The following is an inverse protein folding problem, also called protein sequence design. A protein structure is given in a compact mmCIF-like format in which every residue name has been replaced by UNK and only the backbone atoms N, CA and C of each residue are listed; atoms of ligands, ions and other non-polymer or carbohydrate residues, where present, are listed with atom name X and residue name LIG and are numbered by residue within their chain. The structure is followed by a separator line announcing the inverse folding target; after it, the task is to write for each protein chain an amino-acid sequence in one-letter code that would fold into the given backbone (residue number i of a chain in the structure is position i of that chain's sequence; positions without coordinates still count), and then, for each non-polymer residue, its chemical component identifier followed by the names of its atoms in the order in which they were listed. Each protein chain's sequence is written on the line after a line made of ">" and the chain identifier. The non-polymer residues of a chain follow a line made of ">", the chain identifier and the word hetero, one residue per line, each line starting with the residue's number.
data_IF_771061183484
#
_entry.id   IF_771061183484
#
_cell.length_a   1.000
_cell.length_b   1.000
_cell.length_c   1.000
_cell.angle_alpha   90.00
_cell.angle_beta   90.00
_cell.angle_gamma   90.00
#
_symmetry.space_group_name_H-M   'P 1'
#
loop_
_entity.id
_entity.type
_entity.pdbx_description
1 polymer ?
#
# COMPACT_ATOMS: atom_id res chain seq x y z
N UNK A 1 -6.11 -16.87 8.77
CA UNK A 1 -4.75 -17.18 8.04
C UNK A 1 -3.97 -16.19 7.76
N UNK A 2 -2.61 -16.32 7.73
CA UNK A 2 -1.75 -16.36 7.49
C UNK A 2 -1.16 -15.06 6.46
N UNK A 3 -0.53 -13.69 7.04
CA UNK A 3 -0.59 -12.79 6.00
C UNK A 3 0.44 -12.80 4.98
N UNK A 4 0.98 -14.06 5.00
CA UNK A 4 2.48 -14.47 3.87
C UNK A 4 1.54 -15.63 3.14
N UNK A 5 0.84 -16.36 3.46
CA UNK A 5 0.01 -16.84 2.37
C UNK A 5 -0.99 -16.24 1.92
N UNK A 6 -2.14 -15.31 1.94
CA UNK A 6 -2.72 -14.36 2.01
C UNK A 6 -1.94 -13.48 0.65
N UNK A 7 -0.37 -12.99 1.01
CA UNK A 7 -0.01 -12.40 -0.34
C UNK A 7 0.36 -13.58 -1.03
N UNK A 8 0.74 -14.50 -0.91
CA UNK A 8 1.04 -15.54 -1.91
C UNK A 8 0.30 -15.91 -2.60
N UNK A 9 -1.03 -16.28 -2.40
CA UNK A 9 -2.20 -16.70 -2.57
C UNK A 9 -3.34 -15.59 -3.73
N UNK A 10 -3.18 -14.39 -2.73
CA UNK A 10 -3.70 -13.27 -3.65
C UNK A 10 -2.81 -13.01 -5.26
N UNK A 11 -1.44 -12.82 -5.26
CA UNK A 11 -0.46 -12.72 -5.99
C UNK A 11 -0.64 -13.43 -7.13
N UNK A 12 -0.85 -15.40 -6.94
CA UNK A 12 -1.01 -15.92 -7.82
C UNK A 12 -2.53 -15.88 -8.53
N UNK A 13 -3.36 -15.09 -8.04
CA UNK A 13 -4.67 -14.86 -8.09
C UNK A 13 -4.81 -13.93 -9.38
N UNK A 14 -3.95 -12.88 -9.39
CA UNK A 14 -4.07 -11.74 -10.24
C UNK A 14 -2.22 -12.37 -11.30
N UNK A 15 -1.84 -13.57 -11.16
CA UNK A 15 -0.74 -14.00 -12.18
C UNK A 15 0.42 -13.29 -12.03
N UNK A 16 0.50 -12.75 -10.62
CA UNK A 16 1.75 -11.68 -10.43
C UNK A 16 2.59 -12.74 -9.17
N UNK A 17 2.57 -14.41 -9.21
CA UNK A 17 3.40 -14.85 -8.47
C UNK A 17 4.66 -14.95 -8.59
N UNK A 18 5.45 -14.62 -9.76
CA UNK A 18 6.81 -14.07 -9.78
C UNK A 18 7.31 -12.86 -8.65
N UNK A 19 6.37 -12.23 -8.37
CA UNK A 19 6.58 -10.80 -7.24
C UNK A 19 6.85 -11.51 -5.94
N UNK A 20 6.38 -12.95 -5.72
CA UNK A 20 6.32 -13.50 -4.07
C UNK A 20 8.11 -14.34 -4.07
N UNK A 21 9.17 -13.78 -3.33
CA UNK A 21 10.04 -14.33 -3.78
C UNK A 21 10.36 -16.39 -3.26
N UNK A 22 10.25 -16.94 -4.14
CA UNK A 22 10.51 -18.10 -4.10
C UNK A 22 11.43 -18.69 -2.84
N UNK A 23 11.05 -19.06 -2.04
CA UNK A 23 12.10 -20.07 -1.31
C UNK A 23 12.71 -19.39 0.03
N UNK A 24 12.23 -18.00 0.36
CA UNK A 24 12.00 -17.67 1.96
C UNK A 24 10.68 -17.52 2.36
N UNK A 25 10.64 -18.43 3.51
CA UNK A 25 9.30 -18.36 4.22
C UNK A 25 9.09 -17.11 4.68
N UNK A 26 7.97 -16.74 4.08
CA UNK A 26 7.41 -15.35 3.87
C UNK A 26 7.27 -15.44 5.76
N UNK A 27 7.72 -15.00 6.61
CA UNK A 27 7.40 -14.97 8.36
C UNK A 27 6.79 -13.53 8.45
N UNK A 28 5.56 -13.85 8.95
CA UNK A 28 4.99 -12.90 9.55
C UNK A 28 5.76 -11.57 10.28
N UNK A 29 6.81 -11.97 10.81
CA UNK A 29 7.56 -10.59 11.31
C UNK A 29 8.14 -10.50 10.69
N UNK A 30 8.55 -10.48 9.23
CA UNK A 30 9.18 -10.10 8.20
C UNK A 30 8.41 -8.41 7.12
N UNK A 31 9.06 -8.17 6.82
CA UNK A 31 8.66 -7.15 5.42
C UNK A 31 8.67 -7.53 4.33
N UNK A 32 7.27 -7.85 3.62
CA UNK A 32 7.14 -8.14 2.46
C UNK A 32 7.31 -7.59 1.69
N UNK A 33 7.87 -7.27 0.48
CA UNK A 33 8.21 -6.42 -0.84
C UNK A 33 7.94 -6.64 -2.09
N UNK A 34 6.83 -6.11 -2.41
CA UNK A 34 6.49 -6.21 -4.05
C UNK A 34 6.89 -5.69 -5.19
N UNK A 35 7.91 -5.44 -5.93
CA UNK A 35 8.26 -4.69 -6.93
C UNK A 35 7.33 -4.55 -8.15
N UNK A 36 6.64 -3.60 -8.52
CA UNK A 36 5.59 -3.41 -9.14
C UNK A 36 6.23 -2.47 -10.41
N UNK A 37 7.21 -3.01 -10.67
CA UNK A 37 7.98 -2.48 -11.44
C UNK A 37 9.35 -1.72 -11.71
N UNK A 38 9.50 -0.72 -12.62
CA UNK A 38 11.11 0.39 -12.18
C UNK A 38 11.33 0.88 -10.84
N UNK A 39 9.98 1.32 -10.52
CA UNK A 39 9.99 2.39 -9.57
C UNK A 39 8.99 2.28 -8.46
N UNK A 40 7.77 1.91 -8.40
CA UNK A 40 6.90 1.43 -7.33
C UNK A 40 7.42 -0.17 -6.55
N UNK A 41 7.65 0.27 -4.99
CA UNK A 41 7.96 -0.69 -4.17
C UNK A 41 6.61 -0.34 -3.50
N UNK A 42 6.16 -1.77 -3.11
CA UNK A 42 4.64 -1.54 -1.61
C UNK A 42 4.92 -2.60 -0.94
N UNK A 43 5.02 -1.99 0.12
CA UNK A 43 5.32 -3.41 1.24
C UNK A 43 4.44 -3.63 2.48
N UNK A 44 4.38 -4.44 2.54
CA UNK A 44 3.06 -5.04 3.76
C UNK A 44 3.90 -6.04 4.81
N UNK A 45 3.10 -5.80 6.23
CA UNK A 45 4.12 -6.52 7.02
C UNK A 45 2.21 -6.54 7.91
N UNK A 46 2.94 -7.08 9.10
CA UNK A 46 2.27 -6.68 10.35
C UNK A 46 3.01 -5.87 11.36
N UNK A 47 2.25 -4.61 11.58
CA UNK A 47 2.06 -4.02 13.10
C UNK A 47 1.52 -4.06 13.98
N UNK A 48 1.64 -4.28 15.06
CA UNK A 48 1.11 -4.65 16.74
C UNK A 48 -0.25 -5.04 16.05
N UNK A 49 -0.27 -6.25 15.30
CA UNK A 49 -1.38 -7.34 15.40
C UNK A 49 -2.23 -6.43 14.35
N UNK A 50 -2.13 -5.72 13.53
CA UNK A 50 -2.62 -5.33 12.55
C UNK A 50 -1.95 -5.34 10.98
N UNK A 51 -2.51 -5.93 9.85
CA UNK A 51 -1.92 -5.84 8.24
C UNK A 51 -1.91 -4.33 8.07
N UNK A 52 -0.77 -4.51 7.73
CA UNK A 52 -0.40 -2.81 7.18
C UNK A 52 0.14 -2.90 6.00
N UNK A 53 -0.06 -1.96 4.64
CA UNK A 53 0.47 -1.53 3.65
C UNK A 53 0.68 -0.07 3.53
N UNK A 54 2.34 -0.26 2.47
CA UNK A 54 2.77 1.39 2.44
C UNK A 54 3.56 1.30 1.43
N UNK A 55 4.01 2.00 0.49
CA UNK A 55 4.04 2.96 -0.53
C UNK A 55 5.73 3.74 -0.63
N UNK A 56 6.83 3.97 -0.83
CA UNK A 56 7.43 5.58 -0.44
C UNK A 56 6.92 6.41 -1.24
N UNK A 57 6.62 7.40 -1.53
CA UNK A 57 6.42 9.03 -2.24
C UNK A 57 7.72 9.61 -2.70
N UNK A 58 7.60 9.98 -4.00
CA UNK A 58 9.25 10.82 -4.34
C UNK A 58 8.90 12.61 -3.47
N UNK A 59 8.68 12.51 -2.43
CA UNK A 59 8.00 13.99 -1.62
C UNK A 59 8.97 14.32 -0.36
N UNK A 60 8.82 15.20 -0.14
CA UNK A 60 9.48 15.90 1.05
C UNK A 60 7.94 16.75 1.94
N UNK A 61 7.11 16.09 2.11
CA UNK A 61 5.59 16.74 2.32
C UNK A 61 5.10 17.88 2.84
N UNK A 62 6.30 18.30 4.02
CA UNK A 62 6.27 19.64 4.11
C UNK A 62 6.88 20.90 3.29
N UNK A 63 7.64 20.29 2.54
CA UNK A 63 8.18 21.05 0.89
C UNK A 63 7.46 21.13 -0.05
N UNK A 64 6.08 20.44 -0.21
CA UNK A 64 5.30 19.99 -0.95
C UNK A 64 4.29 21.46 -1.34
N UNK A 65 4.05 22.11 -2.22
CA UNK A 65 3.20 23.39 -2.60
C UNK A 65 2.08 23.13 -2.01
N UNK A 66 0.95 24.30 -1.44
CA UNK A 66 -0.01 24.43 -1.19
C UNK A 66 -1.09 23.56 -2.17
N UNK A 67 -1.23 23.95 -3.57
CA UNK A 67 -2.24 23.28 -4.63
C UNK A 67 -1.93 21.65 -4.24
N UNK A 68 -0.56 20.83 -4.51
CA UNK A 68 -0.31 19.39 -4.41
C UNK A 68 -0.50 19.07 -3.23
N UNK A 69 -0.55 20.00 -1.91
CA UNK A 69 -1.11 18.88 -0.62
C UNK A 69 -2.93 18.97 -0.69
N UNK A 70 -3.35 20.06 -1.71
CA UNK A 70 -4.93 19.98 -1.75
C UNK A 70 -5.51 19.06 -2.41
N UNK A 71 -4.72 18.84 -3.99
CA UNK A 71 -4.91 17.19 -4.68
C UNK A 71 -4.61 16.24 -4.00
N UNK A 72 -3.61 16.25 -3.20
CA UNK A 72 -3.34 14.74 -2.26
C UNK A 72 -4.46 14.33 -1.49
N UNK A 73 -4.95 15.69 -1.12
CA UNK A 73 -6.38 15.74 -0.17
C UNK A 73 -7.38 15.15 -0.79
N UNK A 74 -7.88 15.35 -2.02
CA UNK A 74 -9.16 15.11 -2.58
C UNK A 74 -8.48 13.75 -3.64
N UNK A 75 -7.84 13.04 -3.80
CA UNK A 75 -7.20 11.81 -3.97
C UNK A 75 -7.58 11.41 -2.77
N UNK A 76 -7.02 11.62 -1.54
CA UNK A 76 -7.51 10.37 -0.57
C UNK A 76 -8.62 10.36 0.01
N UNK A 77 -9.81 11.52 -0.57
CA UNK A 77 -10.73 11.35 0.18
C UNK A 77 -12.36 11.03 -0.80
N UNK A 78 -11.77 10.72 -2.04
CA UNK A 78 -12.63 10.48 -2.98
C UNK A 78 -13.83 9.30 -3.58
N UNK A 79 -12.93 8.40 -2.88
CA UNK A 79 -13.56 7.05 -2.41
C UNK A 79 -13.38 6.50 -1.33
N UNK A 80 -14.76 6.11 -0.28
CA UNK A 80 -14.66 5.34 0.51
C UNK A 80 -13.82 4.22 0.84
N UNK A 81 -12.65 4.03 1.63
CA UNK A 81 -11.86 3.27 2.06
C UNK A 81 -12.43 1.89 3.05
N UNK A 82 -13.44 1.41 2.03
CA UNK A 82 -13.81 0.08 3.37
C UNK A 82 -13.30 -1.05 3.31
N UNK A 83 -12.09 -1.39 2.32
CA UNK A 83 -11.32 -2.35 2.76
C UNK A 83 -9.81 -1.96 3.58
N UNK A 84 -10.20 -0.76 3.77
CA UNK A 84 -9.10 -0.10 5.20
C UNK A 84 -10.01 0.26 6.13
N UNK A 85 -8.93 0.73 7.44
CA UNK A 85 -9.47 1.32 8.60
C UNK A 85 -9.60 2.75 9.01
N UNK A 86 -10.38 2.71 9.21
CA UNK A 86 -11.09 4.82 8.83
C UNK A 86 -10.04 5.14 9.13
N UNK A 87 -9.75 6.35 7.98
CA UNK A 87 -8.65 7.32 8.54
C UNK A 87 -7.51 6.69 7.61
N UNK A 88 -7.65 5.76 6.94
CA UNK A 88 -6.50 5.35 5.96
C UNK A 88 -7.11 4.88 4.67
N UNK A 89 -6.56 4.65 3.68
CA UNK A 89 -5.26 5.09 3.31
C UNK A 89 -4.84 6.69 3.53
N UNK A 90 -3.41 7.04 4.24
CA UNK A 90 -2.97 8.23 4.79
C UNK A 90 -1.29 8.89 4.58
N UNK A 91 -1.29 9.82 4.20
CA UNK A 91 0.31 10.30 3.84
C UNK A 91 0.70 10.61 5.43
N UNK A 92 2.25 10.19 4.94
CA UNK A 92 2.91 9.81 6.50
C UNK A 92 4.45 10.42 6.17
N UNK A 93 4.50 11.51 6.80
CA UNK A 93 6.21 12.08 6.54
C UNK A 93 6.79 11.28 7.77
N UNK A 94 7.90 10.53 7.50
CA UNK A 94 9.04 9.51 7.89
C UNK A 94 10.35 10.19 8.39
N UNK A 95 11.45 9.55 9.04
CA UNK A 95 13.03 9.87 8.60
C UNK A 95 13.18 9.33 7.38
N UNK A 96 13.06 8.44 6.38
CA UNK A 96 13.18 8.05 5.20
C UNK A 96 12.58 8.80 3.95
N UNK A 97 11.50 9.75 4.46
CA UNK A 97 11.04 10.72 3.34
C UNK A 97 9.27 10.48 3.51
N UNK A 98 8.34 10.77 2.68
CA UNK A 98 6.96 10.72 1.99
C UNK A 98 6.62 9.33 1.72
N UNK A 99 5.71 8.86 2.49
CA UNK A 99 5.04 7.33 2.11
C UNK A 99 3.40 7.59 2.43
N UNK A 100 2.83 6.76 1.68
CA UNK A 100 1.56 6.16 1.46
C UNK A 100 1.33 5.32 2.51
N UNK A 101 0.54 5.28 3.37
CA UNK A 101 0.06 3.89 3.81
C UNK A 101 -1.09 3.77 4.41
N UNK A 102 -1.29 2.28 4.47
CA UNK A 102 -3.32 1.81 4.70
C UNK A 102 -2.82 0.67 5.75
N UNK A 103 -3.78 0.73 6.83
CA UNK A 103 -4.48 -0.78 7.69
C UNK A 103 -5.72 -0.97 7.04
N UNK A 104 -4.85 -2.52 6.57
CA UNK A 104 -6.20 -3.37 6.08
C UNK A 104 -7.37 -3.53 6.66
N UNK A 105 -8.58 -3.15 6.54
CA UNK A 105 -9.55 -3.95 7.11
C UNK A 105 -9.57 -5.61 7.72
N UNK A 106 -10.13 -6.18 8.70
CA UNK A 106 -10.85 -7.24 8.87
C UNK A 106 -11.22 -8.14 7.33
N UNK A 107 -12.21 -7.64 6.89
CA UNK A 107 -12.86 -7.85 5.57
C UNK A 107 -11.66 -8.00 4.45
N UNK A 108 -10.85 -6.47 4.15
CA UNK A 108 -9.80 -6.96 3.63
C UNK A 108 -8.55 -8.15 3.14
N UNK A 109 -8.69 -8.63 4.47
CA UNK A 109 -8.13 -10.06 4.84
C UNK A 109 -8.55 -11.62 5.03
N UNK A 110 -9.71 -11.60 4.57
CA UNK A 110 -10.49 -12.46 4.56
C UNK A 110 -10.14 -13.88 4.02
N UNK A 111 -9.86 -13.26 2.79
CA UNK A 111 -9.86 -14.30 1.25
C UNK A 111 -9.11 -13.59 0.57
N UNK A 112 -8.05 -14.15 -0.38
CA UNK A 112 -7.54 -13.72 -1.61
C UNK A 112 -7.53 -12.49 -2.26
N UNK A 113 -9.27 -13.30 -2.89
CA UNK A 113 -9.78 -11.98 -3.60
C UNK A 113 -10.00 -10.74 -3.09
N UNK A 114 -10.36 -10.34 -1.19
CA UNK A 114 -10.62 -9.52 -0.98
C UNK A 114 -9.57 -8.63 -0.93
N UNK A 115 -8.52 -9.37 -0.58
CA UNK A 115 -7.37 -8.53 -0.68
C UNK A 115 -6.43 -8.01 -1.63
N UNK A 116 -6.78 -8.69 -2.88
CA UNK A 116 -6.37 -8.60 -4.10
C UNK A 116 -7.36 -6.97 -4.48
N UNK A 117 -8.46 -6.74 -4.14
CA UNK A 117 -9.16 -5.58 -4.38
C UNK A 117 -8.24 -4.76 -3.68
N UNK A 118 -8.32 -4.61 -2.32
CA UNK A 118 -7.99 -3.63 -1.22
C UNK A 118 -6.13 -3.26 -1.53
N UNK A 119 -5.15 -4.56 -2.74
CA UNK A 119 -3.96 -4.53 -2.99
C UNK A 119 -4.56 -3.41 -4.32
N UNK A 120 -5.37 -3.48 -5.30
CA UNK A 120 -5.40 -2.59 -5.95
C UNK A 120 -6.02 -1.32 -5.65
N UNK A 121 -6.82 -0.82 -5.22
CA UNK A 121 -7.39 0.13 -4.81
C UNK A 121 -6.23 0.68 -4.11
N UNK A 122 -5.53 0.20 -3.40
CA UNK A 122 -4.09 1.32 -2.54
C UNK A 122 -3.02 1.02 -3.50
N UNK A 123 -2.93 0.63 -5.10
CA UNK A 123 -1.61 0.70 -5.42
C UNK A 123 -1.92 2.24 -6.86
N UNK A 124 -3.96 1.98 -6.99
CA UNK A 124 -4.05 3.01 -7.56
C UNK A 124 -3.76 4.31 -6.93
N UNK A 125 -4.08 4.31 -5.86
CA UNK A 125 -4.27 5.46 -5.00
C UNK A 125 -2.65 5.86 -4.78
N UNK A 126 -1.83 5.34 -4.48
CA UNK A 126 -0.63 5.37 -4.57
C UNK A 126 0.03 5.86 -6.00
N UNK A 127 -0.68 5.58 -7.07
CA UNK A 127 0.10 5.86 -8.50
C UNK A 127 -0.69 7.55 -8.55
N UNK A 128 -1.68 7.40 -8.19
CA UNK A 128 -2.26 9.07 -8.10
C UNK A 128 -1.62 10.04 -6.95
N UNK A 129 -1.20 9.29 -6.21
CA UNK A 129 -0.51 10.31 -5.50
C UNK A 129 0.96 10.42 -5.81
N UNK A 130 1.97 9.71 -6.58
CA UNK A 130 3.32 9.89 -7.45
C UNK A 130 2.60 10.55 -8.12
N UNK A 131 1.78 10.32 -8.95
CA UNK A 131 1.75 11.65 -10.44
C UNK A 131 1.69 12.94 -9.98
N UNK A 132 0.68 13.41 -8.85
CA UNK A 132 0.42 14.49 -8.37
C UNK A 132 1.62 15.26 -8.23
N UNK A 133 2.56 14.36 -7.15
CA UNK A 133 3.84 14.66 -7.09
C UNK A 133 4.66 14.93 -7.82
N UNK A 134 4.91 14.24 -9.02
CA UNK A 134 5.93 14.43 -10.07
C UNK A 134 5.64 15.32 -10.82
N UNK A 135 4.19 16.31 -10.86
CA UNK A 135 3.84 17.35 -11.66
C UNK A 135 3.40 18.41 -11.03
N UNK A 136 3.54 18.34 -9.93
CA UNK A 136 4.18 19.81 -9.15
C UNK A 136 5.20 20.15 -8.92
#
# INVERSE_FOLDING_TARGET
>A
MDLATLVTEGMKLIGRGDLVPEGSSLDNHSTISLSLGEQQVIHIAVADEYPVIWAPLPADLPALLPEVKGGLLDILTEEPASLFYPGSPALRQTDNGAELVGCFSHSAVSDAESFVQALDQFVRLSQQCHTLILRG
#
